data_IF_939360146151
#
_entry.id   IF_939360146151
#
_cell.length_a   1.000
_cell.length_b   1.000
_cell.length_c   1.000
_cell.angle_alpha   90.00
_cell.angle_beta   90.00
_cell.angle_gamma   90.00
#
_symmetry.space_group_name_H-M   'P 1'
#
loop_
_entity.id
_entity.type
_entity.pdbx_description
1 polymer ?
#
# COMPACT_ATOMS: atom_id res chain seq x y z
N UNK A 1 36.09 -5.55 50.07
CA UNK A 1 35.44 -5.97 48.79
C UNK A 1 34.72 -7.01 48.53
N UNK A 2 33.59 -7.07 49.64
CA UNK A 2 32.22 -7.45 49.15
C UNK A 2 31.28 -7.01 49.24
N UNK A 3 30.93 -5.33 48.90
CA UNK A 3 30.02 -4.59 48.66
C UNK A 3 30.08 -4.04 47.44
N UNK A 4 30.70 -4.55 46.45
CA UNK A 4 30.85 -3.79 45.02
C UNK A 4 30.32 -4.90 43.91
N UNK A 5 30.76 -6.45 44.57
CA UNK A 5 29.77 -7.21 43.25
C UNK A 5 28.25 -7.24 43.56
N UNK A 6 27.64 -6.54 44.34
CA UNK A 6 26.18 -6.78 44.81
C UNK A 6 25.66 -5.29 43.79
N UNK A 7 26.15 -4.55 43.42
CA UNK A 7 25.50 -3.36 42.73
C UNK A 7 25.84 -4.28 41.25
N UNK A 8 26.51 -4.76 40.38
CA UNK A 8 26.98 -5.07 38.97
C UNK A 8 25.54 -6.80 38.90
N UNK A 9 25.31 -7.30 40.46
CA UNK A 9 23.87 -8.10 39.56
C UNK A 9 23.11 -7.29 39.62
N UNK A 10 22.39 -6.27 39.91
CA UNK A 10 21.12 -5.65 39.53
C UNK A 10 21.35 -4.78 38.36
N UNK A 11 22.15 -4.60 37.83
CA UNK A 11 22.24 -4.12 36.24
C UNK A 11 22.42 -5.07 35.11
N UNK A 12 21.77 -6.35 35.76
CA UNK A 12 21.90 -7.49 34.42
C UNK A 12 20.06 -7.59 34.29
N UNK A 13 19.25 -7.19 34.46
CA UNK A 13 17.51 -7.65 34.19
C UNK A 13 17.13 -6.36 34.28
N UNK A 14 17.47 -5.45 32.74
CA UNK A 14 15.98 -4.45 32.47
C UNK A 14 16.50 -4.38 31.14
N UNK A 15 16.87 -5.28 30.14
CA UNK A 15 16.84 -5.64 28.90
C UNK A 15 15.62 -6.31 28.76
N UNK A 16 14.63 -5.92 29.15
CA UNK A 16 13.25 -6.07 28.72
C UNK A 16 12.70 -5.33 27.43
N UNK A 17 12.77 -6.28 26.32
CA UNK A 17 12.27 -6.03 25.00
C UNK A 17 10.81 -5.59 25.46
N UNK A 18 10.58 -3.92 25.12
CA UNK A 18 9.17 -3.53 25.52
C UNK A 18 8.65 -3.90 24.41
N UNK A 19 8.09 -5.11 23.87
CA UNK A 19 7.03 -4.86 22.60
C UNK A 19 5.82 -4.02 22.98
N UNK A 20 5.83 -3.12 22.37
CA UNK A 20 4.82 -1.94 22.71
C UNK A 20 3.46 -2.38 22.13
N UNK A 21 2.21 -2.70 22.52
CA UNK A 21 1.01 -2.85 22.12
C UNK A 21 0.62 -2.01 20.50
N UNK A 22 0.25 -2.26 19.52
CA UNK A 22 -0.41 -1.24 18.76
C UNK A 22 -1.45 -0.84 18.72
N UNK A 23 -1.67 0.19 18.75
CA UNK A 23 -3.18 0.59 18.86
C UNK A 23 -3.61 1.40 17.57
N UNK A 24 -4.64 1.32 17.25
CA UNK A 24 -5.17 2.22 16.23
C UNK A 24 -6.67 2.41 16.37
N UNK A 25 -7.26 3.61 15.79
CA UNK A 25 -8.75 3.93 16.27
C UNK A 25 -9.40 3.91 14.67
N UNK A 26 -10.85 3.69 14.51
CA UNK A 26 -11.37 3.81 13.40
C UNK A 26 -12.91 4.44 13.85
N UNK A 27 -13.03 5.44 12.89
CA UNK A 27 -14.59 6.00 12.83
C UNK A 27 -15.33 5.39 11.72
N UNK A 28 -17.05 5.27 11.85
CA UNK A 28 -17.87 4.62 10.91
C UNK A 28 -19.24 4.76 11.30
N UNK A 29 -20.17 4.74 10.27
CA UNK A 29 -21.43 4.72 10.67
C UNK A 29 -22.12 3.57 11.03
N UNK A 30 -21.40 2.67 10.92
CA UNK A 30 -21.75 1.14 11.49
C UNK A 30 -20.39 0.70 12.05
N UNK A 31 -20.54 -0.70 13.01
CA UNK A 31 -19.83 -1.07 13.54
C UNK A 31 -18.69 -1.80 12.49
N UNK A 32 -18.97 -2.41 11.54
CA UNK A 32 -18.18 -3.03 10.54
C UNK A 32 -17.39 -2.26 10.09
N UNK A 33 -18.06 -0.74 9.58
CA UNK A 33 -17.07 0.09 8.99
C UNK A 33 -16.29 1.06 10.00
N UNK A 34 -16.62 1.03 11.51
CA UNK A 34 -15.61 1.56 11.90
C UNK A 34 -14.27 0.27 12.34
N UNK A 35 -15.01 -0.82 12.07
CA UNK A 35 -13.62 -1.84 12.61
C UNK A 35 -13.03 -1.86 11.13
N UNK A 36 -13.27 -1.61 10.11
CA UNK A 36 -12.51 -1.33 8.71
C UNK A 36 -11.50 -0.77 8.89
N UNK A 37 -11.94 0.53 9.36
CA UNK A 37 -11.33 1.84 9.36
C UNK A 37 -10.15 1.67 10.67
N UNK A 38 -10.88 1.01 11.78
CA UNK A 38 -9.62 0.58 12.35
C UNK A 38 -8.49 -0.16 12.14
N UNK A 39 -8.78 -1.03 11.68
CA UNK A 39 -7.68 -2.27 10.70
C UNK A 39 -7.21 -1.39 9.71
N UNK A 40 -7.57 -0.60 8.95
CA UNK A 40 -7.22 0.32 7.86
C UNK A 40 -5.63 0.92 8.26
N UNK A 41 -6.42 1.63 9.81
CA UNK A 41 -5.33 2.09 10.37
C UNK A 41 -4.11 1.86 11.30
N UNK A 42 -4.74 1.08 11.48
CA UNK A 42 -3.02 -0.67 12.38
C UNK A 42 -2.32 -1.29 11.38
N UNK A 43 -2.97 -1.58 9.95
CA UNK A 43 -2.27 -1.86 8.68
C UNK A 43 -1.23 -0.86 8.50
N UNK A 44 -1.60 0.43 8.57
CA UNK A 44 -0.83 1.87 8.17
C UNK A 44 0.46 1.85 9.48
N UNK A 45 -0.17 1.97 10.57
CA UNK A 45 1.35 1.76 11.83
C UNK A 45 1.83 0.84 11.37
N UNK A 46 1.45 -0.38 10.84
CA UNK A 46 2.46 -1.38 10.81
C UNK A 46 3.56 -1.13 9.44
N UNK A 47 3.08 -0.44 8.54
CA UNK A 47 3.59 -0.10 7.73
C UNK A 47 5.00 1.00 8.20
N UNK A 48 4.65 1.90 9.08
CA UNK A 48 5.27 3.21 9.61
C UNK A 48 6.15 2.46 10.34
N UNK A 49 5.93 1.53 11.41
CA UNK A 49 7.10 0.84 11.85
C UNK A 49 7.89 0.12 11.48
N UNK A 50 7.86 -0.32 10.36
CA UNK A 50 9.18 -0.83 9.61
C UNK A 50 10.44 0.40 9.55
N UNK A 51 10.97 -0.49 11.13
CA UNK A 51 12.25 -0.34 11.83
C UNK A 51 13.23 -0.56 10.90
N UNK A 52 14.74 0.37 10.69
CA UNK A 52 15.93 -0.35 10.28
C UNK A 52 16.40 -1.62 10.10
N UNK A 53 16.10 -1.82 11.01
CA UNK A 53 16.69 -3.41 11.85
C UNK A 53 15.48 -5.02 10.70
N UNK A 54 13.91 -4.23 10.19
CA UNK A 54 13.48 -5.15 9.63
C UNK A 54 13.45 -4.80 7.61
N UNK A 55 13.82 -3.99 7.49
CA UNK A 55 14.38 -3.13 6.58
C UNK A 55 16.02 -4.33 6.54
N UNK A 56 17.14 -4.17 7.44
CA UNK A 56 18.36 -4.91 7.43
C UNK A 56 18.59 -6.16 7.20
N UNK A 57 17.30 -6.67 7.90
CA UNK A 57 17.20 -8.51 7.84
C UNK A 57 16.25 -8.97 6.67
N UNK A 58 15.42 -8.28 6.02
CA UNK A 58 14.88 -8.56 4.57
C UNK A 58 15.86 -7.76 3.70
N UNK A 59 16.78 -7.08 3.92
CA UNK A 59 17.80 -6.71 2.64
C UNK A 59 18.85 -7.91 2.19
N UNK A 60 18.91 -8.92 3.21
CA UNK A 60 19.55 -9.84 2.64
C UNK A 60 19.22 -10.95 2.08
N UNK A 61 17.97 -11.19 2.20
CA UNK A 61 17.55 -11.87 0.91
C UNK A 61 16.66 -11.14 0.10
N UNK A 62 17.18 -11.16 -1.41
CA UNK A 62 16.63 -10.79 -2.33
C UNK A 62 15.67 -9.17 -2.57
N UNK A 63 16.50 -8.61 -2.71
CA UNK A 63 15.52 -6.86 -2.03
C UNK A 63 14.10 -6.89 -2.83
N UNK A 64 14.29 -7.69 -3.78
CA UNK A 64 12.73 -6.86 -4.76
C UNK A 64 11.69 -7.81 -4.04
N UNK A 65 11.40 -8.82 -3.11
CA UNK A 65 10.60 -9.74 -3.00
C UNK A 65 10.15 -8.96 -1.63
N UNK A 66 11.17 -8.17 -0.65
CA UNK A 66 11.05 -7.57 0.39
C UNK A 66 10.36 -6.23 0.27
N UNK A 67 10.90 -5.59 -1.01
CA UNK A 67 10.20 -4.24 -1.49
C UNK A 67 8.65 -4.30 -2.20
N UNK A 68 8.28 -5.41 -2.48
CA UNK A 68 7.10 -5.82 -3.15
C UNK A 68 6.40 -5.83 -2.02
N UNK A 69 6.44 -7.02 -1.37
CA UNK A 69 5.55 -7.26 0.41
C UNK A 69 5.56 -5.81 1.12
N UNK A 70 6.36 -5.07 1.19
CA UNK A 70 6.84 -3.68 1.82
C UNK A 70 5.58 -3.06 0.86
N UNK A 71 5.70 -2.71 -0.36
CA UNK A 71 4.71 -2.20 -1.02
C UNK A 71 3.23 -2.53 -1.17
N UNK A 72 3.08 -4.22 -0.94
CA UNK A 72 1.51 -4.54 -0.53
C UNK A 72 1.05 -4.48 0.99
N UNK A 73 1.81 -4.21 1.41
CA UNK A 73 1.38 -3.79 3.05
C UNK A 73 1.03 -2.26 2.93
N UNK A 74 1.54 -1.70 2.37
CA UNK A 74 1.34 -0.09 2.09
C UNK A 74 0.17 0.21 1.17
N UNK A 75 -0.33 -0.42 0.39
CA UNK A 75 -1.45 -0.37 -0.29
C UNK A 75 -2.88 -1.29 -0.31
N UNK A 76 -2.32 -1.78 0.78
CA UNK A 76 -3.64 -2.87 1.53
C UNK A 76 -4.13 -2.37 2.60
N UNK A 77 -5.44 -1.70 2.82
CA UNK A 77 -5.63 -2.07 3.83
C UNK A 77 -6.47 -3.18 4.88
N UNK A 78 -5.81 -4.29 4.43
CA UNK A 78 -6.96 -5.46 4.67
C UNK A 78 -5.45 -6.18 4.67
N UNK A 79 -4.44 -6.03 5.71
CA UNK A 79 -3.61 -6.92 6.27
C UNK A 79 -3.78 -8.32 6.89
N UNK A 80 -3.53 -9.46 6.96
CA UNK A 80 -3.72 -10.82 7.61
C UNK A 80 -3.61 -10.28 9.39
N UNK A 81 -4.75 -9.69 10.18
CA UNK A 81 -4.09 -9.40 11.31
C UNK A 81 -4.91 -10.37 12.41
N UNK A 82 -3.49 -11.10 13.14
CA UNK A 82 -3.99 -11.94 14.00
C UNK A 82 -3.61 -11.77 15.46
N UNK A 83 -4.52 -11.68 15.90
CA UNK A 83 -4.84 -11.62 17.35
C UNK A 83 -5.52 -10.36 17.95
N UNK A 84 -5.93 -9.47 17.10
CA UNK A 84 -6.51 -8.34 17.16
C UNK A 84 -7.31 -7.97 18.66
N UNK A 85 -7.26 -7.18 19.28
CA UNK A 85 -8.33 -7.04 20.21
C UNK A 85 -9.09 -6.16 20.05
N UNK A 86 -10.65 -5.65 19.87
CA UNK A 86 -11.73 -4.75 19.35
C UNK A 86 -12.05 -3.96 20.99
N UNK A 87 -12.19 -3.02 20.85
CA UNK A 87 -13.06 -2.26 22.07
C UNK A 87 -14.10 -1.69 21.01
N UNK A 88 -15.86 -1.72 21.06
CA UNK A 88 -16.21 -0.85 20.50
C UNK A 88 -17.14 0.27 20.98
N UNK A 89 -17.05 1.45 21.20
CA UNK A 89 -17.89 2.53 21.62
C UNK A 89 -18.71 2.81 20.72
N UNK A 90 -20.06 3.22 21.25
CA UNK A 90 -21.37 4.04 20.42
C UNK A 90 -21.09 5.04 20.68
N UNK A 91 -20.58 6.08 19.97
CA UNK A 91 -20.85 7.56 19.92
C UNK A 91 -22.17 8.11 19.54
N UNK A 92 -21.93 9.02 20.37
CA UNK A 92 -23.65 9.82 19.97
C UNK A 92 -23.78 10.36 18.95
N UNK A 93 -24.98 10.13 18.34
CA UNK A 93 -25.07 10.51 16.37
C UNK A 93 -24.81 9.20 15.70
N UNK A 94 -25.31 8.24 15.81
CA UNK A 94 -25.32 6.94 14.91
C UNK A 94 -23.98 6.71 14.58
N UNK A 95 -22.38 6.98 15.32
CA UNK A 95 -21.65 6.83 15.23
C UNK A 95 -20.66 5.68 15.70
N UNK A 96 -20.20 4.97 15.21
CA UNK A 96 -19.45 3.69 15.97
C UNK A 96 -18.17 4.10 15.54
N UNK A 97 -16.96 4.25 17.36
CA UNK A 97 -15.70 4.17 17.61
C UNK A 97 -15.40 2.60 18.08
N UNK A 98 -14.27 2.37 16.95
CA UNK A 98 -13.41 1.21 17.55
C UNK A 98 -12.02 1.28 17.47
N UNK A 99 -11.85 0.57 18.85
CA UNK A 99 -10.12 0.70 19.58
C UNK A 99 -9.62 -0.68 18.61
N UNK A 100 -8.74 -0.60 18.02
CA UNK A 100 -7.80 -1.79 17.49
C UNK A 100 -6.71 -2.32 18.51
N UNK A 101 -6.20 -3.11 19.01
CA UNK A 101 -5.00 -3.40 19.34
C UNK A 101 -4.15 -4.68 19.60
N UNK A 102 -2.81 -4.39 18.52
CA UNK A 102 -2.11 -5.78 18.77
C UNK A 102 -1.00 -6.03 19.59
N UNK A 103 -1.50 -6.55 20.72
CA UNK A 103 -0.33 -7.54 21.70
C UNK A 103 0.44 -8.17 21.23
N UNK A 104 1.42 -8.16 21.05
CA UNK A 104 2.80 -8.74 20.54
C UNK A 104 2.80 -10.44 21.12
N UNK A 105 2.54 -10.43 22.32
CA UNK A 105 2.65 -11.30 23.77
C UNK A 105 1.62 -12.41 22.72
N UNK A 106 0.37 -12.00 22.56
CA UNK A 106 -0.77 -12.79 21.88
C UNK A 106 -0.23 -13.03 20.68
N UNK A 107 -0.50 -11.95 19.64
CA UNK A 107 -0.24 -11.74 18.47
C UNK A 107 1.09 -13.04 18.21
N UNK A 108 2.19 -12.83 18.31
CA UNK A 108 3.52 -13.25 17.59
C UNK A 108 3.43 -15.28 18.49
N UNK A 109 2.66 -15.55 19.14
CA UNK A 109 2.33 -17.15 19.00
C UNK A 109 1.38 -17.57 17.61
N UNK A 110 0.30 -16.92 17.77
CA UNK A 110 -0.32 -17.22 16.22
C UNK A 110 0.31 -16.52 14.76
N UNK A 111 0.67 -15.61 15.12
CA UNK A 111 1.90 -15.57 13.93
C UNK A 111 2.49 -16.99 13.71
N UNK A 112 3.56 -17.42 14.52
CA UNK A 112 4.27 -18.14 14.58
C UNK A 112 3.64 -19.18 14.29
N UNK A 113 2.43 -19.91 14.55
CA UNK A 113 1.57 -21.61 14.28
C UNK A 113 1.86 -21.23 12.98
N UNK A 114 1.16 -19.96 12.13
CA UNK A 114 0.97 -19.85 10.65
C UNK A 114 1.53 -19.99 10.00
N UNK A 115 3.21 -19.38 10.24
CA UNK A 115 4.24 -19.44 9.47
C UNK A 115 4.65 -21.06 9.40
N UNK A 116 4.63 -21.58 10.49
CA UNK A 116 5.15 -22.90 10.42
C UNK A 116 4.20 -23.84 9.63
N UNK A 117 2.76 -23.19 9.86
CA UNK A 117 1.70 -24.08 8.79
C UNK A 117 2.13 -23.71 7.14
N UNK A 118 2.42 -22.52 6.89
CA UNK A 118 3.00 -21.94 5.93
C UNK A 118 4.11 -23.40 5.42
N UNK A 119 5.17 -23.12 5.99
CA UNK A 119 6.58 -23.19 5.61
C UNK A 119 6.18 -24.86 5.63
N UNK A 120 4.76 -25.71 6.22
CA UNK A 120 5.03 -27.35 5.81
C UNK A 120 4.35 -27.57 4.65
N UNK A 121 3.44 -26.62 4.11
CA UNK A 121 2.92 -26.52 2.85
C UNK A 121 3.69 -26.37 2.04
N UNK A 122 4.89 -25.60 1.87
CA UNK A 122 5.67 -25.25 1.01
C UNK A 122 6.69 -26.06 0.76
N UNK A 123 7.09 -26.96 1.79
CA UNK A 123 8.00 -28.21 1.93
C UNK A 123 7.55 -29.05 1.26
N UNK A 124 5.66 -29.28 1.56
CA UNK A 124 5.90 -30.69 0.96
C UNK A 124 5.13 -30.32 -0.59
N UNK A 125 4.83 -28.77 -1.15
CA UNK A 125 5.02 -29.06 -2.52
C UNK A 125 6.12 -28.95 -3.33
N UNK A 126 7.42 -28.26 -2.74
CA UNK A 126 9.21 -28.75 -2.87
C UNK A 126 9.00 -29.91 -3.59
N UNK A 127 8.76 -31.45 -2.44
CA UNK A 127 9.00 -32.61 -3.01
C UNK A 127 7.84 -33.35 -3.22
N UNK A 128 6.76 -32.86 -4.21
CA UNK A 128 5.94 -32.77 -4.91
C UNK A 128 6.31 -32.41 -6.25
N UNK A 129 7.06 -31.71 -6.56
CA UNK A 129 7.57 -30.70 -8.20
C UNK A 129 8.63 -31.47 -8.69
N UNK A 130 9.21 -32.84 -7.69
CA UNK A 130 10.36 -33.43 -8.21
C UNK A 130 9.65 -34.89 -8.33
N UNK A 131 8.52 -35.18 -8.90
CA UNK A 131 7.76 -36.36 -8.53
C UNK A 131 6.58 -36.68 -8.95
N UNK A 132 5.92 -35.65 -9.80
CA UNK A 132 4.76 -35.51 -10.45
C UNK A 132 4.95 -35.67 -12.06
N UNK A 133 4.12 -36.53 -12.62
CA UNK A 133 3.87 -36.51 -13.88
C UNK A 133 2.77 -35.90 -14.79
N UNK A 134 1.78 -35.37 -13.75
CA UNK A 134 0.24 -34.78 -14.43
C UNK A 134 0.89 -33.00 -14.49
N UNK A 135 0.67 -32.91 -15.59
CA UNK A 135 0.80 -31.58 -16.29
C UNK A 135 -0.54 -30.25 -15.40
N UNK A 136 -1.61 -31.22 -15.41
CA UNK A 136 -2.87 -29.95 -14.96
C UNK A 136 -2.62 -29.66 -13.06
N UNK A 137 -2.80 -31.23 -12.47
CA UNK A 137 -2.40 -31.80 -11.76
C UNK A 137 -1.27 -30.19 -10.62
N UNK A 138 0.18 -30.54 -11.45
CA UNK A 138 1.27 -30.04 -11.18
C UNK A 138 1.21 -28.37 -11.31
N UNK A 139 0.42 -27.72 -12.36
CA UNK A 139 -0.15 -26.44 -12.40
C UNK A 139 -0.92 -25.88 -11.34
N UNK A 140 -1.93 -26.65 -10.53
CA UNK A 140 -2.54 -26.13 -9.86
C UNK A 140 -1.71 -26.06 -8.30
N UNK A 141 -1.03 -27.27 -8.34
CA UNK A 141 -0.14 -27.29 -6.72
C UNK A 141 1.08 -26.14 -7.13
N UNK A 142 1.52 -25.67 -8.34
CA UNK A 142 2.23 -24.86 -8.19
C UNK A 142 1.61 -23.25 -7.97
N UNK A 143 0.28 -23.22 -8.16
CA UNK A 143 -0.33 -21.80 -8.55
C UNK A 143 -0.92 -21.80 -6.70
N UNK A 144 -0.79 -22.85 -5.84
CA UNK A 144 -1.22 -22.96 -4.73
C UNK A 144 0.47 -22.72 -3.95
N UNK A 145 1.28 -23.36 -4.05
CA UNK A 145 2.36 -22.79 -3.72
C UNK A 145 3.20 -21.43 -3.61
N UNK A 146 2.82 -20.63 -4.59
CA UNK A 146 2.93 -19.22 -4.91
C UNK A 146 2.32 -19.03 -4.20
N UNK A 147 0.65 -18.87 -3.80
CA UNK A 147 -0.24 -18.20 -2.61
C UNK A 147 0.28 -18.46 -1.20
N UNK A 148 0.73 -20.02 -1.08
CA UNK A 148 1.13 -19.77 0.29
C UNK A 148 2.64 -19.22 0.57
N UNK A 149 3.54 -18.98 -0.67
CA UNK A 149 5.02 -18.18 -0.32
C UNK A 149 4.20 -16.39 -0.30
N UNK A 150 3.67 -16.30 -0.77
CA UNK A 150 2.96 -14.62 -0.89
C UNK A 150 2.34 -14.12 1.08
N UNK A 151 1.78 -15.29 0.95
CA UNK A 151 0.83 -15.14 2.45
C UNK A 151 1.96 -15.58 3.45
N UNK A 152 2.79 -16.31 2.84
CA UNK A 152 4.36 -16.20 4.02
C UNK A 152 5.04 -15.31 4.35
N UNK A 153 5.10 -14.84 3.06
CA UNK A 153 6.35 -13.46 2.89
C UNK A 153 5.03 -12.35 4.54
N UNK A 154 3.93 -12.37 4.21
CA UNK A 154 3.05 -11.05 4.44
C UNK A 154 3.29 -11.64 5.91
N UNK A 155 2.99 -12.36 6.27
CA UNK A 155 3.37 -13.22 7.58
C UNK A 155 4.23 -13.13 8.43
N UNK A 156 5.42 -12.85 7.79
CA UNK A 156 6.75 -12.88 8.01
C UNK A 156 6.70 -11.39 8.11
N UNK A 157 6.77 -10.50 7.63
CA UNK A 157 6.40 -9.34 7.57
C UNK A 157 6.43 -8.92 9.02
N UNK A 158 4.34 -9.09 8.93
CA UNK A 158 3.85 -8.44 10.08
C UNK A 158 4.51 -9.18 11.37
N UNK A 159 4.77 -10.75 11.72
CA UNK A 159 5.76 -10.94 12.74
C UNK A 159 6.96 -10.25 13.07
N UNK A 160 7.86 -9.90 12.43
CA UNK A 160 9.54 -9.78 12.37
C UNK A 160 9.04 -8.01 12.83
N UNK A 161 8.14 -6.87 12.40
CA UNK A 161 7.54 -5.69 12.86
C UNK A 161 6.95 -6.10 14.06
N UNK A 162 6.20 -7.03 14.59
CA UNK A 162 6.14 -7.29 16.10
C UNK A 162 7.22 -7.40 17.29
N UNK A 163 8.35 -7.91 16.84
CA UNK A 163 9.76 -8.08 17.35
C UNK A 163 9.95 -9.29 16.95
N UNK A 164 9.21 -9.97 16.22
CA UNK A 164 9.16 -12.21 16.04
C UNK A 164 10.76 -12.11 15.88
N UNK A 165 11.04 -13.43 15.94
CA UNK A 165 12.66 -13.76 15.69
C UNK A 165 12.74 -14.10 13.86
N UNK A 166 13.75 -13.92 13.71
CA UNK A 166 13.69 -14.66 11.73
C UNK A 166 13.78 -16.14 11.90
N UNK A 167 12.42 -16.29 11.04
CA UNK A 167 12.43 -17.77 10.73
C UNK A 167 13.30 -17.90 9.68
N UNK A 168 13.64 -19.42 9.75
CA UNK A 168 14.09 -20.19 8.50
C UNK A 168 13.62 -19.96 7.19
N UNK A 169 13.89 -19.73 6.12
CA UNK A 169 13.66 -19.50 5.18
C UNK A 169 12.72 -21.11 4.31
N UNK A 170 11.61 -21.10 3.27
CA UNK A 170 10.99 -21.78 3.06
C UNK A 170 12.22 -22.18 2.20
N UNK A 171 11.76 -23.78 1.66
CA UNK A 171 13.24 -24.60 0.61
C UNK A 171 12.42 -23.65 -1.09
N UNK A 172 11.09 -23.19 -1.02
CA UNK A 172 11.18 -23.06 -2.40
C UNK A 172 11.14 -21.39 -3.03
N UNK A 173 11.85 -21.01 -3.41
CA UNK A 173 11.87 -19.84 -3.87
C UNK A 173 10.45 -19.05 -5.06
N UNK A 174 10.10 -17.85 -4.90
CA UNK A 174 9.38 -16.92 -5.56
C UNK A 174 9.96 -16.96 -7.50
N UNK A 175 11.11 -17.35 -7.43
CA UNK A 175 11.64 -17.39 -8.62
C UNK A 175 11.39 -18.81 -9.14
N UNK A 176 11.40 -19.45 -8.23
CA UNK A 176 11.64 -21.15 -9.00
C UNK A 176 9.85 -21.81 -8.90
N UNK A 177 9.03 -21.34 -8.71
CA UNK A 177 7.81 -20.85 -9.07
C UNK A 177 7.47 -20.35 -9.75
N UNK A 178 7.94 -19.39 -10.21
CA UNK A 178 7.28 -18.23 -11.69
C UNK A 178 7.88 -19.24 -12.72
N UNK A 179 9.38 -19.44 -12.59
CA UNK A 179 9.55 -20.45 -13.32
C UNK A 179 9.24 -21.79 -14.09
N UNK A 180 8.66 -22.26 -12.94
CA UNK A 180 8.28 -23.86 -13.61
C UNK A 180 6.20 -23.21 -13.83
N UNK A 181 5.80 -22.54 -12.88
CA UNK A 181 4.70 -22.15 -13.69
C UNK A 181 4.26 -21.45 -14.74
N UNK A 182 5.15 -20.39 -15.54
CA UNK A 182 5.92 -20.27 -16.74
C UNK A 182 5.84 -21.12 -17.88
N UNK A 183 6.86 -22.39 -17.30
CA UNK A 183 6.89 -23.70 -18.77
C UNK A 183 5.33 -24.23 -18.40
N UNK A 184 4.42 -23.99 -17.83
CA UNK A 184 3.03 -24.64 -18.05
C UNK A 184 1.97 -23.60 -18.29
N UNK A 185 2.16 -22.20 -18.30
CA UNK A 185 1.22 -21.35 -18.62
C UNK A 185 1.35 -21.34 -20.16
N UNK A 186 -0.35 -21.23 -21.05
CA UNK A 186 -0.10 -20.54 -22.23
C UNK A 186 0.25 -18.73 -22.17
N UNK A 187 0.74 -18.49 -23.61
CA UNK A 187 0.64 -17.08 -24.10
C UNK A 187 -0.12 -16.36 -24.43
N UNK A 188 -1.16 -15.60 -24.53
CA UNK A 188 -1.93 -15.17 -25.19
C UNK A 188 -1.58 -14.18 -25.70
N UNK A 189 -1.84 -13.93 -27.84
CA UNK A 189 -1.67 -13.09 -27.84
C UNK A 189 -2.63 -11.96 -28.10
N UNK A 190 -4.08 -12.22 -27.42
CA UNK A 190 -5.45 -11.45 -27.53
C UNK A 190 -5.22 -11.13 -25.87
N UNK A 191 -5.60 -10.20 -25.65
CA UNK A 191 -5.97 -9.56 -24.70
C UNK A 191 -7.42 -10.12 -23.86
N UNK A 192 -8.26 -9.96 -24.62
CA UNK A 192 -9.69 -9.77 -23.98
C UNK A 192 -9.55 -11.50 -24.22
N UNK A 193 -9.27 -12.74 -25.29
CA UNK A 193 -9.73 -14.39 -24.56
C UNK A 193 -8.26 -14.49 -23.62
N UNK A 194 -7.38 -13.74 -23.03
CA UNK A 194 -6.55 -14.53 -22.32
C UNK A 194 -7.83 -14.23 -21.10
N UNK A 195 -8.21 -12.72 -20.67
CA UNK A 195 -8.76 -12.66 -19.36
C UNK A 195 -10.05 -13.32 -19.60
N UNK A 196 -10.54 -13.45 -20.64
CA UNK A 196 -12.22 -14.47 -20.82
C UNK A 196 -11.75 -15.52 -20.00
N UNK A 197 -10.69 -16.44 -20.43
CA UNK A 197 -10.26 -18.08 -19.68
C UNK A 197 -10.13 -17.99 -18.65
N UNK A 198 -8.69 -16.72 -18.00
CA UNK A 198 -8.25 -16.42 -16.77
C UNK A 198 -9.37 -16.42 -15.92
N UNK A 199 -10.63 -15.36 -16.50
CA UNK A 199 -11.37 -15.44 -15.12
C UNK A 199 -12.53 -15.95 -15.18
N UNK A 200 -12.54 -17.17 -15.46
CA UNK A 200 -12.81 -18.28 -15.55
C UNK A 200 -12.88 -19.21 -14.04
N UNK A 201 -12.09 -18.74 -13.25
CA UNK A 201 -11.48 -19.17 -12.35
C UNK A 201 -12.38 -18.45 -11.31
N UNK A 202 -12.77 -17.22 -11.83
CA UNK A 202 -13.52 -16.55 -10.24
C UNK A 202 -15.23 -16.28 -10.97
N UNK A 203 -15.69 -17.08 -11.41
CA UNK A 203 -16.98 -17.20 -12.36
C UNK A 203 -17.98 -17.49 -11.37
N UNK A 204 -17.60 -17.91 -10.05
CA UNK A 204 -18.55 -18.54 -9.10
C UNK A 204 -18.64 -17.74 -7.93
N UNK A 205 -17.93 -16.79 -7.94
CA UNK A 205 -17.93 -15.50 -7.28
C UNK A 205 -19.01 -14.53 -7.82
N UNK A 206 -19.74 -13.97 -6.47
CA UNK A 206 -20.81 -12.74 -6.76
C UNK A 206 -19.89 -11.39 -5.96
N UNK A 207 -20.53 -10.14 -6.80
CA UNK A 207 -20.37 -8.58 -5.89
C UNK A 207 -18.88 -8.73 -5.57
N UNK A 208 -18.07 -9.13 -6.54
CA UNK A 208 -16.74 -8.96 -7.05
C UNK A 208 -16.27 -7.57 -7.42
N UNK A 209 -15.46 -6.94 -6.26
CA UNK A 209 -14.92 -5.75 -6.56
C UNK A 209 -13.48 -5.86 -7.26
N UNK A 210 -13.08 -5.05 -8.17
CA UNK A 210 -12.31 -5.04 -9.25
C UNK A 210 -11.38 -3.83 -9.38
N UNK A 211 -9.97 -4.53 -8.44
CA UNK A 211 -8.60 -3.12 -8.73
C UNK A 211 -8.43 -3.45 -9.50
N UNK A 212 -7.47 -2.11 -9.85
CA UNK A 212 -6.36 -2.08 -10.62
C UNK A 212 -5.40 -2.54 -10.51
N UNK A 213 -4.41 -3.67 -11.76
CA UNK A 213 -3.66 -4.34 -11.51
C UNK A 213 -2.73 -2.82 -11.38
N UNK A 214 -1.94 -3.74 -10.28
CA UNK A 214 -0.37 -3.01 -9.61
C UNK A 214 0.67 -3.40 -10.59
N UNK A 215 1.66 -2.53 -10.24
CA UNK A 215 3.24 -2.76 -11.18
C UNK A 215 4.47 -2.43 -10.64
N UNK A 216 5.01 -2.89 -9.86
CA UNK A 216 5.99 -3.00 -8.70
C UNK A 216 7.30 -2.24 -9.54
N UNK A 217 7.71 -1.50 -9.04
CA UNK A 217 7.87 -0.72 -7.77
C UNK A 217 6.37 0.55 -7.97
N UNK A 218 5.97 0.83 -8.70
CA UNK A 218 5.26 2.07 -9.13
C UNK A 218 3.33 1.77 -8.80
N UNK A 219 2.87 3.02 -8.24
CA UNK A 219 1.37 2.99 -8.16
C UNK A 219 0.84 3.36 -8.89
N UNK A 220 1.39 3.80 -10.02
CA UNK A 220 0.76 4.46 -11.27
C UNK A 220 -0.43 3.06 -11.76
N UNK A 221 -1.22 3.86 -12.27
CA UNK A 221 -2.76 3.03 -12.86
C UNK A 221 -2.11 3.28 -14.15
N UNK A 222 -1.35 2.25 -15.05
CA UNK A 222 -0.96 2.53 -16.47
C UNK A 222 -2.14 2.43 -17.26
N UNK A 223 -2.01 2.57 -18.71
CA UNK A 223 -2.87 2.10 -19.73
C UNK A 223 -3.40 0.52 -19.97
N UNK A 224 -2.40 0.23 -19.45
CA UNK A 224 -2.80 -1.40 -19.84
C UNK A 224 -3.35 -1.84 -18.38
N UNK A 225 -2.85 -1.47 -16.95
CA UNK A 225 -3.90 -1.55 -15.98
C UNK A 225 -5.25 -1.21 -16.14
N UNK A 226 -5.56 -0.29 -16.34
CA UNK A 226 -6.84 -0.15 -16.81
C UNK A 226 -7.27 -0.81 -17.96
N UNK A 227 -7.03 -0.99 -18.87
CA UNK A 227 -7.48 -1.86 -20.20
C UNK A 227 -7.68 -3.81 -19.57
N UNK A 228 -6.96 -3.52 -18.40
CA UNK A 228 -7.06 -4.56 -17.61
C UNK A 228 -7.99 -4.57 -17.04
N UNK A 229 -8.31 -3.94 -16.01
CA UNK A 229 -9.52 -3.69 -14.81
C UNK A 229 -10.56 -3.57 -15.49
N UNK A 230 -11.40 -3.03 -16.90
CA UNK A 230 -12.57 -2.65 -17.36
C UNK A 230 -12.35 -3.78 -17.64
N UNK A 231 -12.40 -4.53 -18.55
CA UNK A 231 -12.18 -5.78 -19.30
C UNK A 231 -12.89 -7.28 -18.05
N UNK A 232 -11.81 -7.23 -16.97
CA UNK A 232 -12.49 -7.95 -15.72
C UNK A 232 -13.51 -7.67 -15.51
N UNK A 233 -13.72 -6.21 -15.06
CA UNK A 233 -15.20 -5.46 -14.22
C UNK A 233 -16.94 -6.08 -15.05
N UNK A 234 -16.34 -6.33 -16.67
CA UNK A 234 -17.47 -6.44 -17.68
C UNK A 234 -17.33 -7.87 -17.52
N UNK A 235 -16.48 -8.63 -17.51
CA UNK A 235 -16.22 -10.47 -17.59
C UNK A 235 -16.75 -11.03 -16.20
N UNK A 236 -16.91 -10.49 -15.17
CA UNK A 236 -17.06 -11.10 -13.73
C UNK A 236 -18.36 -10.22 -13.49
N UNK A 237 -19.05 -11.17 -12.25
CA UNK A 237 -20.45 -10.54 -11.91
C UNK A 237 -19.62 -9.60 -10.68
N UNK A 238 -19.65 -8.26 -11.39
CA UNK A 238 -18.67 -6.75 -10.29
C UNK A 238 -19.45 -5.92 -9.87
N UNK A 239 -19.15 -5.47 -8.66
CA UNK A 239 -19.94 -4.38 -7.86
C UNK A 239 -18.71 -2.95 -8.80
N UNK A 240 -19.63 -1.61 -8.65
CA UNK A 240 -18.96 -0.50 -8.48
C UNK A 240 -18.23 0.42 -7.65
N UNK A 241 -18.33 -0.49 -5.73
CA UNK A 241 -18.46 0.19 -4.83
C UNK A 241 -17.07 -0.67 -3.82
N UNK A 242 -16.54 -0.63 -3.34
CA UNK A 242 -15.65 -1.87 -2.75
C UNK A 242 -16.64 -2.10 -1.28
N UNK A 243 -16.91 -0.36 -0.69
CA UNK A 243 -18.22 -1.45 0.55
C UNK A 243 -19.56 -2.07 0.10
N UNK A 244 -19.71 -2.52 -0.84
CA UNK A 244 -20.86 -3.27 -1.47
C UNK A 244 -20.27 -4.76 -1.87
N UNK A 245 -18.98 -4.94 -1.75
CA UNK A 245 -18.28 -6.08 -2.31
C UNK A 245 -17.99 -7.07 -1.21
N UNK A 246 -18.18 -8.59 -1.91
CA UNK A 246 -18.81 -9.83 -0.94
C UNK A 246 -17.23 -10.29 -1.07
N UNK A 247 -16.31 -9.73 -2.65
CA UNK A 247 -14.80 -10.50 -2.66
C UNK A 247 -14.24 -8.96 -3.84
N UNK A 248 -13.14 -9.13 -3.57
CA UNK A 248 -12.23 -8.16 -3.70
C UNK A 248 -10.62 -8.69 -4.70
N UNK A 249 -10.93 -8.63 -5.80
CA UNK A 249 -10.03 -9.25 -6.73
C UNK A 249 -9.07 -8.18 -7.12
N UNK A 250 -7.63 -8.25 -6.54
CA UNK A 250 -6.62 -7.64 -6.70
C UNK A 250 -5.26 -8.44 -7.57
N UNK A 251 -4.63 -7.32 -8.24
CA UNK A 251 -4.24 -7.67 -9.43
C UNK A 251 -3.28 -7.29 -9.47
N UNK A 252 -1.70 -7.69 -10.18
CA UNK A 252 -0.14 -7.71 -10.48
C UNK A 252 -0.26 -7.71 -11.30
N UNK A 253 1.01 -7.21 -12.19
CA UNK A 253 1.62 -7.84 -13.19
C UNK A 253 2.75 -7.36 -13.47
N UNK A 254 3.91 -8.34 -13.83
CA UNK A 254 5.56 -8.42 -14.34
C UNK A 254 5.83 -7.88 -15.20
N UNK A 255 6.21 -7.03 -15.74
CA UNK A 255 7.03 -6.77 -17.44
C UNK A 255 8.12 -8.06 -17.42
N UNK A 256 8.09 -8.97 -18.23
CA UNK A 256 9.03 -10.09 -18.69
C UNK A 256 9.84 -9.19 -19.72
N UNK A 257 10.90 -9.97 -20.60
CA UNK A 257 11.58 -9.19 -22.21
C UNK A 257 10.66 -9.57 -23.16
N UNK A 258 9.78 -10.44 -23.14
CA UNK A 258 8.79 -10.95 -24.41
C UNK A 258 7.31 -11.51 -23.58
N UNK A 259 6.80 -10.81 -22.65
CA UNK A 259 5.73 -10.75 -22.03
C UNK A 259 5.51 -10.21 -20.50
N UNK A 260 4.13 -9.93 -20.31
CA UNK A 260 3.75 -9.99 -19.29
C UNK A 260 3.22 -10.82 -18.20
N UNK A 261 3.26 -10.99 -17.22
CA UNK A 261 2.56 -11.80 -16.06
C UNK A 261 2.05 -11.58 -15.93
N UNK A 262 0.44 -11.39 -15.78
CA UNK A 262 -0.71 -10.80 -14.64
C UNK A 262 -0.85 -11.83 -14.10
N UNK A 263 -0.84 -11.56 -12.66
CA UNK A 263 -0.99 -12.28 -11.08
C UNK A 263 -2.22 -12.10 -10.83
N UNK A 264 -3.21 -12.76 -10.62
CA UNK A 264 -5.10 -12.44 -9.94
C UNK A 264 -5.27 -12.86 -8.83
N UNK A 265 -5.71 -12.21 -8.06
CA UNK A 265 -6.05 -12.92 -6.43
C UNK A 265 -7.59 -12.48 -5.91
N UNK A 266 -7.82 -13.34 -5.72
CA UNK A 266 -9.56 -13.23 -4.87
C UNK A 266 -9.18 -13.14 -3.40
N UNK A 267 -9.90 -12.11 -2.73
CA UNK A 267 -9.36 -12.19 -1.50
C UNK A 267 -11.13 -12.04 -0.50
N UNK A 268 -11.71 -12.64 0.31
CA UNK A 268 -12.23 -12.25 1.17
C UNK A 268 -12.22 -10.94 2.13
N UNK A 269 -12.91 -10.51 2.96
CA UNK A 269 -13.14 -9.17 3.35
C UNK A 269 -11.54 -9.53 4.74
N UNK A 270 -11.33 -10.12 4.90
CA UNK A 270 -10.50 -10.23 6.11
C UNK A 270 -8.98 -10.41 5.11
N UNK A 271 -8.80 -10.16 4.05
CA UNK A 271 -7.84 -10.56 3.48
C UNK A 271 -7.37 -11.46 3.21
N UNK A 272 -8.17 -12.79 3.36
CA UNK A 272 -7.57 -14.18 3.13
C UNK A 272 -7.97 -14.24 1.55
N UNK A 273 -6.46 -14.98 0.99
CA UNK A 273 -7.03 -15.51 -0.91
C UNK A 273 -7.45 -16.53 -0.97
N UNK A 274 -8.70 -16.92 -1.64
CA UNK A 274 -9.28 -17.77 -1.33
C UNK A 274 -9.11 -18.51 -2.82
N UNK A 275 -8.82 -17.99 -3.47
CA UNK A 275 -8.16 -17.95 -5.50
C UNK A 275 -7.41 -17.22 -6.20
N UNK A 276 -7.01 -18.07 -6.75
CA UNK A 276 -5.58 -17.50 -7.82
C UNK A 276 -5.81 -17.90 -8.99
N UNK A 277 -5.66 -17.04 -10.02
CA UNK A 277 -4.82 -17.23 -11.13
C UNK A 277 -3.71 -16.23 -12.04
N UNK A 278 -2.84 -17.13 -13.63
CA UNK A 278 -1.60 -16.30 -13.83
C UNK A 278 -2.13 -16.74 -14.71
N UNK A 279 -2.06 -14.98 -15.90
CA UNK A 279 -2.01 -15.03 -17.68
C UNK A 279 -1.13 -14.66 -17.80
N UNK A 280 -0.45 -15.16 -19.04
CA UNK A 280 0.60 -14.63 -19.65
C UNK A 280 0.19 -14.00 -21.16
N UNK A 281 0.98 -12.68 -21.49
CA UNK A 281 0.12 -12.01 -22.47
C UNK A 281 1.76 -11.96 -23.48
N UNK A 282 1.62 -12.05 -24.39
CA UNK A 282 2.91 -12.17 -25.23
C UNK A 282 2.89 -10.13 -26.02
N UNK A 283 3.83 -10.12 -26.91
CA UNK A 283 3.46 -8.38 -27.20
C UNK A 283 1.89 -7.75 -27.72
N UNK A 284 1.46 -8.98 -28.63
CA UNK A 284 0.46 -8.00 -29.71
C UNK A 284 -0.69 -8.22 -28.32
N UNK A 285 -0.83 -8.93 -27.54
CA UNK A 285 -1.87 -8.34 -26.06
C UNK A 285 -1.51 -7.09 -26.05
N UNK A 286 -0.43 -6.86 -25.59
CA UNK A 286 -0.56 -5.39 -24.57
C UNK A 286 0.22 -4.53 -25.49
N UNK A 287 1.02 -4.08 -26.75
CA UNK A 287 1.57 -3.66 -27.33
C UNK A 287 0.49 -2.09 -27.92
N UNK A 288 -0.30 -1.71 -27.77
CA UNK A 288 -1.28 -0.70 -27.96
C UNK A 288 -1.56 -0.21 -26.98
N UNK A 289 -1.08 -0.82 -25.66
CA UNK A 289 -1.35 0.17 -24.38
C UNK A 289 0.12 0.67 -23.93
N UNK A 290 0.61 2.09 -22.75
CA UNK A 290 1.45 2.20 -21.67
C UNK A 290 1.00 0.77 -20.89
N UNK A 291 2.59 0.06 -20.82
CA UNK A 291 2.45 -0.60 -19.21
C UNK A 291 3.78 -0.50 -18.74
N UNK A 292 4.62 0.37 -19.22
CA UNK A 292 5.64 0.45 -18.30
C UNK A 292 5.26 2.05 -17.65
N UNK A 293 5.70 2.23 -15.89
CA UNK A 293 5.30 3.01 -15.36
C UNK A 293 6.25 4.31 -15.53
N UNK A 294 5.98 5.75 -15.58
CA UNK A 294 6.45 6.43 -15.71
C UNK A 294 7.78 7.34 -14.48
N UNK A 295 6.54 6.56 -13.67
CA UNK A 295 7.19 7.42 -12.12
C UNK A 295 8.52 6.92 -11.71
N UNK A 296 8.81 6.22 -11.78
CA UNK A 296 10.09 5.28 -11.40
C UNK A 296 10.83 6.22 -10.26
N UNK A 297 11.35 7.05 -10.89
CA UNK A 297 12.08 8.14 -10.74
C UNK A 297 11.90 8.96 -9.39
N UNK A 298 10.67 9.29 -9.90
CA UNK A 298 9.89 10.58 -8.93
C UNK A 298 9.86 9.78 -7.27
N UNK A 299 9.06 8.59 -7.41
CA UNK A 299 8.91 7.79 -6.20
C UNK A 299 9.97 7.41 -5.60
N UNK A 300 11.03 6.76 -6.61
CA UNK A 300 12.27 6.71 -5.57
C UNK A 300 12.78 8.25 -4.64
N UNK A 301 12.55 9.42 -5.54
CA UNK A 301 13.46 10.44 -4.64
C UNK A 301 12.75 10.88 -4.15
N UNK A 302 11.12 10.74 -3.80
CA UNK A 302 9.87 10.89 -2.67
C UNK A 302 10.46 9.69 -1.01
N UNK A 303 10.93 8.41 -1.62
CA UNK A 303 11.48 7.88 -0.48
C UNK A 303 12.79 7.92 0.71
N UNK A 304 13.41 8.32 -1.01
CA UNK A 304 14.64 8.46 -0.22
C UNK A 304 15.05 9.70 0.53
N UNK A 305 13.92 10.47 1.48
CA UNK A 305 13.76 11.42 1.91
C UNK A 305 12.85 12.06 2.89
N UNK A 306 11.80 11.62 2.96
CA UNK A 306 10.41 11.26 3.93
C UNK A 306 11.40 11.84 5.29
N UNK A 307 10.74 12.81 5.86
CA UNK A 307 11.03 13.39 6.84
C UNK A 307 9.94 12.79 7.98
N UNK A 308 10.36 11.72 8.86
CA UNK A 308 9.44 10.76 9.17
C UNK A 308 10.02 11.33 10.88
N UNK A 309 8.99 11.84 11.18
CA UNK A 309 8.69 12.37 12.74
C UNK A 309 8.20 11.38 13.47
N UNK A 310 8.50 11.13 14.75
CA UNK A 310 8.39 9.99 15.18
C UNK A 310 7.05 10.40 15.86
N UNK A 311 6.85 11.11 16.19
CA UNK A 311 5.82 12.10 17.25
C UNK A 311 4.51 12.46 16.02
N UNK A 312 4.74 12.84 15.31
CA UNK A 312 3.78 13.44 14.35
C UNK A 312 3.37 12.62 12.97
N UNK A 313 2.26 12.12 13.21
CA UNK A 313 1.62 11.80 11.69
C UNK A 313 0.73 12.20 10.98
N UNK A 314 1.13 12.40 9.51
CA UNK A 314 0.07 12.42 8.63
C UNK A 314 -0.10 12.01 7.30
N UNK A 315 -1.53 11.97 7.15
CA UNK A 315 -2.19 11.08 6.32
C UNK A 315 -3.06 11.40 4.78
N UNK A 316 -2.86 11.16 3.40
CA UNK A 316 -3.67 11.49 2.71
C UNK A 316 -4.29 10.42 2.51
N UNK A 317 -5.79 10.90 1.60
CA UNK A 317 -6.45 9.25 1.21
C UNK A 317 -7.42 10.42 0.84
N UNK A 318 -8.40 9.14 -0.93
CA UNK A 318 -9.48 9.77 -1.50
C UNK A 318 -10.55 10.01 -1.25
N UNK A 319 -11.46 10.07 -1.27
CA UNK A 319 -12.72 9.33 -0.61
C UNK A 319 -12.94 8.04 -1.11
N UNK A 320 -12.80 7.43 -1.74
CA UNK A 320 -13.09 6.01 -2.17
C UNK A 320 -11.83 5.22 -1.32
N UNK A 321 -10.76 6.21 -0.96
CA UNK A 321 -9.51 5.24 0.05
C UNK A 321 -8.20 5.47 -0.59
N UNK A 322 -7.65 4.67 -0.47
CA UNK A 322 -6.20 4.96 -0.63
C UNK A 322 -5.32 4.20 -2.09
N UNK A 323 -6.44 3.56 -3.17
CA UNK A 323 -5.90 2.60 -3.55
C UNK A 323 -5.88 3.16 -5.18
N UNK A 324 -5.27 2.96 -5.81
CA UNK A 324 -4.71 3.36 -7.44
C UNK A 324 -6.36 4.56 -7.96
N UNK A 325 -6.22 5.69 -7.38
CA UNK A 325 -7.05 6.28 -7.41
C UNK A 325 -6.84 7.12 -8.78
N UNK A 326 -8.11 6.80 -9.95
CA UNK A 326 -7.87 7.53 -11.75
C UNK A 326 -8.97 8.24 -11.72
N UNK A 327 -8.68 9.31 -12.07
CA UNK A 327 -9.72 10.08 -12.70
C UNK A 327 -9.73 10.40 -14.08
N UNK A 328 -11.16 11.22 -14.96
CA UNK A 328 -10.42 11.67 -15.83
C UNK A 328 -11.30 13.07 -15.86
N UNK A 329 -10.89 13.47 -17.23
CA UNK A 329 -11.08 15.13 -17.16
C UNK A 329 -12.95 15.58 -16.55
N UNK A 330 -13.07 16.84 -15.60
CA UNK A 330 -14.34 17.27 -15.38
C UNK A 330 -14.74 16.46 -13.93
N UNK A 331 -14.13 15.29 -13.73
CA UNK A 331 -14.37 14.67 -12.84
C UNK A 331 -14.02 15.45 -11.10
N UNK A 332 -14.92 15.03 -10.26
CA UNK A 332 -14.40 15.97 -8.98
C UNK A 332 -13.37 14.47 -8.28
N UNK A 333 -12.73 15.23 -7.18
CA UNK A 333 -11.99 14.53 -6.49
C UNK A 333 -12.28 15.03 -4.87
N UNK A 334 -12.34 14.72 -4.14
CA UNK A 334 -12.80 14.50 -2.99
C UNK A 334 -11.44 14.16 -2.11
N UNK A 335 -10.89 14.36 -1.38
CA UNK A 335 -9.64 14.26 -0.38
C UNK A 335 -10.16 14.04 1.09
N UNK A 336 -9.36 13.63 1.68
CA UNK A 336 -9.69 13.30 3.12
C UNK A 336 -7.88 13.38 4.00
N UNK A 337 -7.64 14.33 4.79
CA UNK A 337 -6.45 14.34 5.60
C UNK A 337 -6.83 14.17 7.24
N UNK A 338 -5.70 13.15 7.39
CA UNK A 338 -5.85 12.87 9.07
C UNK A 338 -4.10 13.39 9.92
N UNK A 339 -3.75 13.85 10.89
CA UNK A 339 -3.32 14.47 11.63
C UNK A 339 -3.46 13.56 13.14
N UNK A 340 -2.24 12.98 13.82
CA UNK A 340 -2.37 12.53 15.01
C UNK A 340 -2.11 13.13 16.39
N UNK A 341 -1.78 14.50 15.98
CA UNK A 341 -1.16 15.91 16.40
C UNK A 341 -1.72 16.89 15.69
N UNK A 342 -2.06 18.45 16.37
CA UNK A 342 -2.34 19.58 15.83
C UNK A 342 -1.38 19.95 14.97
N UNK A 343 -1.36 20.12 14.15
CA UNK A 343 -0.32 20.87 13.17
C UNK A 343 -1.09 21.99 11.51
N UNK A 344 -0.33 22.19 11.31
CA UNK A 344 -0.26 23.18 10.16
C UNK A 344 -0.02 22.21 9.05
N UNK A 345 -0.36 22.47 7.73
CA UNK A 345 -0.20 21.67 6.81
C UNK A 345 -0.40 22.21 5.18
N UNK A 346 0.61 22.15 4.21
CA UNK A 346 0.29 22.45 2.62
C UNK A 346 0.59 21.30 1.91
N UNK A 347 0.01 21.30 0.75
CA UNK A 347 0.29 19.84 -0.27
C UNK A 347 0.78 20.39 -1.32
N UNK A 348 1.40 19.93 -2.07
CA UNK A 348 2.36 19.73 -3.35
C UNK A 348 1.34 18.41 -4.34
N UNK A 349 1.44 19.23 -5.57
CA UNK A 349 1.28 18.34 -6.36
C UNK A 349 2.56 17.81 -7.22
N UNK A 350 2.94 17.01 -7.21
CA UNK A 350 4.17 16.75 -8.86
C UNK A 350 3.01 15.52 -9.61
N UNK A 351 2.81 16.18 -10.86
CA UNK A 351 2.12 15.95 -12.27
C UNK A 351 3.19 15.09 -12.94
N UNK A 352 3.48 13.93 -13.68
CA UNK A 352 4.05 13.73 -14.62
C UNK A 352 3.29 13.39 -15.83
N UNK A 353 3.00 14.70 -16.88
CA UNK A 353 2.47 14.98 -17.92
C UNK A 353 2.83 14.39 -19.07
N UNK A 354 3.88 13.40 -19.56
CA UNK A 354 4.77 12.97 -20.70
C UNK A 354 5.35 13.69 -21.21
N UNK A 355 5.39 14.93 -21.44
CA UNK A 355 6.18 16.44 -21.52
C UNK A 355 6.95 16.73 -20.90
N UNK A 356 6.78 16.01 -19.62
CA UNK A 356 7.62 16.71 -18.40
C UNK A 356 6.94 16.20 -17.05
N UNK A 357 7.52 16.85 -16.23
CA UNK A 357 7.02 17.07 -14.86
C UNK A 357 6.75 18.22 -14.41
N UNK A 358 5.44 18.65 -13.98
CA UNK A 358 4.41 19.87 -13.48
C UNK A 358 4.37 19.94 -11.86
N UNK A 359 5.07 21.02 -11.20
CA UNK A 359 4.47 20.89 -9.49
C UNK A 359 3.98 22.12 -9.67
N UNK A 360 2.96 21.56 -8.66
CA UNK A 360 2.28 23.28 -8.01
C UNK A 360 1.20 22.77 -6.71
N UNK A 361 0.81 24.22 -6.05
CA UNK A 361 0.49 23.95 -4.53
C UNK A 361 -0.56 23.54 -4.71
N UNK A 362 -1.80 22.85 -3.99
CA UNK A 362 -3.16 22.42 -3.91
C UNK A 362 -3.72 24.18 -3.59
N UNK A 363 -4.77 24.63 -3.87
CA UNK A 363 -5.46 25.59 -3.48
C UNK A 363 -6.67 25.33 -2.05
N UNK A 364 -6.24 24.85 -1.06
CA UNK A 364 -7.05 24.73 0.22
C UNK A 364 -8.22 25.87 0.65
N UNK A 365 -8.29 27.11 0.07
CA UNK A 365 -9.56 27.78 0.20
C UNK A 365 -8.66 29.40 0.17
N UNK A 366 -9.19 29.72 1.24
CA UNK A 366 -8.58 31.74 1.43
C UNK A 366 -6.55 31.07 1.61
N UNK A 367 -6.13 30.28 2.17
CA UNK A 367 -5.13 30.22 2.35
C UNK A 367 -4.28 29.06 1.85
N UNK A 368 -3.13 28.33 1.16
CA UNK A 368 -2.26 27.19 0.69
C UNK A 368 -2.16 26.27 1.89
N UNK A 369 -1.99 27.02 2.97
CA UNK A 369 -1.76 26.22 4.12
C UNK A 369 -3.07 26.22 5.09
N UNK A 370 -3.15 25.41 6.06
CA UNK A 370 -4.32 24.80 6.32
C UNK A 370 -3.82 24.24 7.60
N UNK A 371 -5.04 24.30 8.69
CA UNK A 371 -4.35 23.38 9.77
C UNK A 371 -5.63 22.45 10.51
N UNK A 372 -4.89 21.23 11.19
CA UNK A 372 -5.36 20.31 12.27
C UNK A 372 -5.54 21.03 13.29
N UNK A 373 -6.77 21.01 14.31
CA UNK A 373 -6.62 21.31 15.61
C UNK A 373 -6.88 20.66 16.37
N UNK A 374 -6.97 20.68 17.50
CA UNK A 374 -6.71 19.16 18.67
C UNK A 374 -8.46 18.52 18.43
N UNK A 375 -9.45 19.60 18.17
CA UNK A 375 -10.47 18.41 18.28
C UNK A 375 -10.78 17.31 16.94
N UNK A 376 -9.37 17.94 15.55
CA UNK A 376 -9.88 16.96 14.72
C UNK A 376 -8.93 16.10 14.70
N UNK A 377 -8.19 15.80 15.48
CA UNK A 377 -6.79 14.89 15.78
C UNK A 377 -7.45 13.42 15.40
N UNK A 378 -6.73 12.45 14.96
CA UNK A 378 -7.40 11.10 14.86
C UNK A 378 -8.80 10.87 14.18
N UNK A 379 -8.78 12.19 13.23
CA UNK A 379 -10.57 12.28 12.40
C UNK A 379 -9.84 12.31 11.00
N UNK A 380 -10.55 11.71 9.82
CA UNK A 380 -10.76 11.87 8.55
C UNK A 380 -11.05 13.51 8.45
N UNK A 381 -10.28 14.61 8.12
CA UNK A 381 -10.85 15.95 7.77
C UNK A 381 -11.15 15.83 6.05
N UNK A 382 -12.18 16.35 5.65
CA UNK A 382 -12.70 16.27 4.88
C UNK A 382 -12.15 18.03 3.70
N UNK A 383 -11.17 17.69 2.72
CA UNK A 383 -10.88 18.95 2.18
C UNK A 383 -11.69 19.52 1.21
N UNK A 384 -11.39 20.48 0.40
CA UNK A 384 -12.40 21.20 -0.64
C UNK A 384 -12.44 20.26 -1.60
N UNK A 385 -13.54 20.52 -2.15
CA UNK A 385 -13.30 19.63 -4.03
C UNK A 385 -12.75 19.90 -4.56
N UNK A 386 -12.12 19.15 -5.66
CA UNK A 386 -10.80 19.38 -6.99
C UNK A 386 -11.63 18.86 -8.00
N UNK A 387 -11.59 19.99 -9.39
CA UNK A 387 -11.93 19.47 -10.41
C UNK A 387 -10.49 19.33 -11.60
N UNK A 388 -10.83 17.65 -11.77
CA UNK A 388 -9.68 17.25 -12.66
C UNK A 388 -9.58 18.12 -13.77
N UNK A 389 -8.69 18.92 -14.20
CA UNK A 389 -8.44 19.86 -15.08
C UNK A 389 -6.74 19.19 -15.60
N UNK A 390 -6.34 20.38 -16.67
CA UNK A 390 -5.26 19.85 -17.55
C UNK A 390 -4.19 20.88 -16.20
N UNK A 391 -2.82 20.42 -16.33
CA UNK A 391 -2.40 19.43 -17.42
C UNK A 391 -2.80 17.94 -16.87
N UNK A 392 -2.78 16.52 -17.73
CA UNK A 392 -3.18 15.34 -16.96
C UNK A 392 -1.92 14.57 -16.96
N UNK A 393 -1.71 13.58 -16.05
CA UNK A 393 -0.91 12.49 -16.03
C UNK A 393 -0.69 11.67 -14.66
N UNK A 394 0.45 11.18 -14.30
CA UNK A 394 0.54 10.58 -13.16
C UNK A 394 0.91 11.32 -12.04
N UNK A 395 -0.30 12.11 -11.12
CA UNK A 395 0.07 12.96 -9.87
C UNK A 395 0.59 12.19 -8.47
N UNK A 396 2.04 13.01 -7.71
CA UNK A 396 2.14 12.55 -6.78
C UNK A 396 1.48 14.00 -5.78
N UNK A 397 0.55 13.93 -4.59
CA UNK A 397 0.35 14.49 -3.83
C UNK A 397 0.98 14.39 -2.77
N UNK A 398 2.29 15.23 -2.35
CA UNK A 398 3.03 15.44 -1.42
C UNK A 398 2.40 16.01 -0.09
N UNK A 399 2.24 15.60 0.88
CA UNK A 399 1.64 16.61 2.64
C UNK A 399 2.88 17.13 3.02
N UNK A 400 2.66 18.06 3.39
CA UNK A 400 4.30 18.69 4.26
C UNK A 400 3.29 19.31 6.02
N UNK A 401 3.72 18.66 6.94
CA UNK A 401 3.12 19.16 8.05
C UNK A 401 3.97 19.53 9.18
N UNK A 402 3.79 20.53 10.06
CA UNK A 402 4.91 20.56 11.29
C UNK A 402 3.53 21.19 12.28
N UNK A 403 3.95 20.90 13.63
CA UNK A 403 3.58 21.41 14.84
C UNK A 403 3.83 22.76 14.80
N UNK A 404 4.70 23.28 14.30
CA UNK A 404 5.30 24.75 14.20
C UNK A 404 4.42 25.40 12.75
N UNK A 405 4.38 26.82 13.17
CA UNK A 405 4.44 27.57 11.87
C UNK A 405 4.82 27.42 10.63
N UNK A 406 4.00 27.07 9.10
CA UNK A 406 4.71 26.84 7.73
C UNK A 406 4.28 27.91 6.88
N UNK A 407 4.12 29.39 7.58
CA UNK A 407 4.12 30.38 6.87
C UNK A 407 5.53 30.92 6.50
N UNK A 408 5.89 30.90 5.58
CA UNK A 408 6.66 31.36 4.27
C UNK A 408 7.38 30.02 4.30
N UNK A 409 7.37 28.97 4.32
CA UNK A 409 8.06 27.59 4.10
C UNK A 409 7.38 26.92 2.95
N UNK A 410 6.42 27.91 2.55
CA UNK A 410 5.61 27.01 0.48
C UNK A 410 6.87 27.94 -0.14
N UNK A 411 6.87 26.76 -1.32
CA UNK A 411 8.08 27.14 -2.19
C UNK A 411 7.52 28.64 -2.74
N UNK A 412 7.88 29.48 -3.55
CA UNK A 412 7.44 30.53 -4.36
C UNK A 412 6.42 29.58 -5.69
N UNK A 413 5.76 30.73 -5.43
CA UNK A 413 4.48 29.78 -6.87
C UNK A 413 3.73 31.01 -7.64
N UNK A 414 3.15 30.87 -8.76
CA UNK A 414 2.24 32.08 -9.34
C UNK A 414 1.08 31.39 -9.82
N UNK A 415 -0.08 31.79 -10.20
CA UNK A 415 -1.41 31.33 -10.73
C UNK A 415 -1.05 31.52 -12.04
N UNK A 416 -1.34 30.25 -12.70
CA UNK A 416 -0.99 30.16 -14.41
C UNK A 416 -2.35 30.31 -15.18
N UNK A 417 -2.11 29.89 -16.31
CA UNK A 417 -3.18 29.98 -17.25
C UNK A 417 -3.84 28.98 -16.81
N UNK A 418 -4.06 27.71 -16.34
CA UNK A 418 -4.80 26.71 -16.04
C UNK A 418 -5.25 26.77 -14.57
N UNK A 419 -5.11 28.09 -14.16
CA UNK A 419 -5.71 28.17 -12.96
C UNK A 419 -5.02 27.64 -11.70
N UNK A 420 -3.88 27.27 -11.84
CA UNK A 420 -2.85 26.47 -10.74
C UNK A 420 -2.04 27.37 -10.00
N UNK A 421 -1.51 26.83 -8.92
CA UNK A 421 -0.84 27.40 -8.03
C UNK A 421 0.61 27.09 -8.30
N UNK A 422 1.28 27.30 -9.83
CA UNK A 422 2.19 26.66 -9.87
C UNK A 422 4.05 26.73 -9.36
N UNK A 423 4.48 26.17 -9.24
CA UNK A 423 6.07 26.18 -8.71
C UNK A 423 7.00 25.72 -9.47
N UNK A 424 7.35 24.78 -10.65
CA UNK A 424 8.07 24.12 -11.67
C UNK A 424 7.68 23.14 -12.32
N UNK A 425 9.06 23.54 -13.22
CA UNK A 425 8.49 22.09 -14.55
C UNK A 425 9.73 21.18 -14.53
N UNK A 426 10.33 21.36 -13.10
CA UNK A 426 11.54 20.60 -12.76
C UNK A 426 11.71 19.35 -11.19
N UNK A 427 11.43 18.24 -10.86
CA UNK A 427 11.48 17.88 -9.56
C UNK A 427 12.32 17.79 -8.37
N UNK A 428 13.41 17.90 -9.48
CA UNK A 428 14.64 18.39 -8.57
C UNK A 428 14.74 19.50 -7.94
N UNK A 429 13.82 20.66 -8.54
CA UNK A 429 13.77 22.24 -7.95
C UNK A 429 12.56 22.07 -7.27
N UNK A 430 11.66 21.48 -7.55
CA UNK A 430 10.43 21.05 -6.88
C UNK A 430 10.76 20.35 -5.64
N UNK A 431 11.49 19.48 -5.80
CA UNK A 431 11.60 18.68 -4.14
C UNK A 431 13.01 19.09 -3.66
N UNK A 432 14.00 19.61 -3.98
CA UNK A 432 14.98 20.95 -3.02
C UNK A 432 14.52 21.96 -2.89
N UNK A 433 13.43 22.73 -2.97
CA UNK A 433 12.61 23.74 -2.70
C UNK A 433 11.81 23.63 -1.77
N UNK A 434 10.90 22.17 -1.76
CA UNK A 434 9.84 21.99 -0.79
C UNK A 434 10.73 21.34 0.46
N UNK A 435 12.53 20.45 0.58
CA UNK A 435 13.01 20.54 1.15
C UNK A 435 13.98 20.91 2.41
N UNK A 436 13.96 22.84 1.76
CA UNK A 436 14.28 23.48 2.57
C UNK A 436 13.93 24.05 3.72
N UNK A 437 14.03 23.18 4.83
CA UNK A 437 13.70 23.18 6.25
C UNK A 437 14.90 22.90 6.64
N UNK A 438 15.47 23.94 7.58
CA UNK A 438 16.68 23.76 8.23
C UNK A 438 15.88 23.81 10.03
N UNK A 439 16.36 22.27 10.48
CA UNK A 439 15.97 22.06 11.87
C UNK A 439 16.24 22.76 12.74
N UNK A 440 15.42 23.96 13.16
CA UNK A 440 15.75 25.07 14.27
C UNK A 440 14.88 24.62 15.47
N UNK A 441 14.89 23.69 16.23
CA UNK A 441 14.97 23.62 17.76
C UNK A 441 13.93 22.09 18.01
N UNK A 442 14.74 21.15 19.22
CA UNK A 442 14.22 20.17 19.33
C UNK A 442 12.38 20.10 19.76
N UNK A 443 11.50 21.56 19.26
CA UNK A 443 10.33 21.72 20.16
C UNK A 443 9.00 21.28 18.78
N UNK A 444 9.58 21.72 17.41
CA UNK A 444 8.61 21.01 16.35
C UNK A 444 8.73 19.94 15.77
N UNK A 445 7.87 19.36 15.54
CA UNK A 445 7.79 18.17 14.90
C UNK A 445 7.30 18.61 13.26
N UNK A 446 7.85 17.66 12.28
CA UNK A 446 7.41 18.22 10.95
C UNK A 446 7.68 16.48 10.62
N UNK A 447 6.40 16.52 9.25
CA UNK A 447 6.34 14.82 8.43
C UNK A 447 6.20 15.23 7.42
N UNK A 448 6.31 14.30 6.46
CA UNK A 448 6.29 14.13 5.26
C UNK A 448 5.18 12.88 4.91
N UNK A 449 4.03 13.17 4.12
CA UNK A 449 3.20 11.90 3.40
C UNK A 449 3.16 11.99 2.01
N UNK A 450 3.00 11.07 1.24
CA UNK A 450 2.52 11.26 -0.19
C UNK A 450 1.38 10.31 -0.67
N UNK A 451 0.51 10.46 -1.65
CA UNK A 451 -0.73 10.19 -2.30
C UNK A 451 -0.59 10.26 -4.25
N UNK A 452 -0.39 8.63 -4.55
CA UNK A 452 -0.43 9.06 -6.13
C UNK A 452 -2.00 8.75 -6.64
N UNK A 453 -1.62 9.62 -7.80
CA UNK A 453 -3.46 9.70 -8.50
C UNK A 453 -2.92 9.77 -10.10
N UNK A 454 -4.02 9.07 -11.10
CA UNK A 454 -3.52 9.06 -12.35
C UNK A 454 -4.83 9.76 -12.77
N UNK A 455 -4.33 10.87 -13.70
CA UNK A 455 -5.31 11.48 -14.26
C UNK A 455 -5.23 11.93 -16.08
N UNK A 456 -6.52 11.78 -16.55
CA UNK A 456 -6.34 11.65 -17.85
C UNK A 456 -7.43 12.17 -18.90
N UNK A 457 -6.94 12.89 -19.82
CA UNK A 457 -8.17 12.89 -20.87
C UNK A 457 -8.73 12.10 -21.30
N UNK A 458 -10.28 11.93 -21.45
CA UNK A 458 -11.07 11.03 -22.23
C UNK A 458 -10.99 10.21 -23.72
#
# INVERSE_FOLDING_TARGET
MKKIAWLMLMLGLAGGLFSFSLTAEGYGSSEESARSDALANLSQLLYVRVDARVTDLLREENSKVFERTVKEVSTSSNLPILGAIFNVEKHKKKEYRVTVALDPQRSLPLYSQKLGELYGRLADACDYLEASGDASLRFQKLLQARRDLEEFDLYRFIYLTLGGKPQADPPITGQLLDKALHELTSVFSDLDLGLKLGGEAFSEYEMIYVFYPSVYPSDETTGFARAVRDRLQGLLSSCERPESAAWYLRSSYEIQTDRIDLHLRLTDKNGSVVRSALISFGPPAYGAYEYEPRTLDLAKLMDMGELVSNDLTVKLRGADGTNQLFFTEGQTVQLQIKANLPCNYYIIAHANTGWGIYSYVLDLGSDPVSRISADLCNRWVQLPEFEVTEPFGVETLQVIASTGSLQGSIPPYRKDNYGLLHISNDPRDAVSLTRGLILSRKEVETTETSLTITTSKW
#
